data_IF_273215151063
#
_entry.id   IF_273215151063
#
_cell.length_a   1.000
_cell.length_b   1.000
_cell.length_c   1.000
_cell.angle_alpha   90.00
_cell.angle_beta   90.00
_cell.angle_gamma   90.00
#
_symmetry.space_group_name_H-M   'P 1'
#
loop_
_entity.id
_entity.type
_entity.pdbx_description
1 polymer ?
#
# COMPACT_ATOMS: atom_id res chain seq x y z
N UNK A 1 -6.85 10.46 -35.63
CA UNK A 1 -7.68 9.66 -35.55
C UNK A 1 -7.27 8.63 -35.19
N UNK A 2 -7.02 7.90 -33.94
CA UNK A 2 -6.65 6.92 -33.27
C UNK A 2 -6.38 6.93 -31.80
N UNK A 3 -8.08 6.10 -32.28
CA UNK A 3 -9.02 5.70 -30.35
C UNK A 3 -8.24 4.70 -30.04
N UNK A 4 -7.14 4.83 -29.52
CA UNK A 4 -6.41 3.78 -28.60
C UNK A 4 -7.72 3.32 -27.65
N UNK A 5 -8.74 2.23 -27.86
CA UNK A 5 -9.37 1.46 -26.91
C UNK A 5 -8.61 0.22 -26.17
N UNK A 6 -8.15 0.81 -25.04
CA UNK A 6 -6.80 0.16 -23.94
C UNK A 6 -8.43 -1.01 -23.62
N UNK A 7 -8.16 -2.01 -23.62
CA UNK A 7 -9.16 -2.43 -23.05
C UNK A 7 -9.03 -2.67 -21.12
N UNK A 8 -10.09 -2.02 -21.02
CA UNK A 8 -10.38 -1.22 -19.30
C UNK A 8 -11.35 -2.73 -19.22
N UNK A 9 -11.62 -4.27 -19.91
CA UNK A 9 -12.36 -5.23 -20.33
C UNK A 9 -12.27 -5.70 -19.07
N UNK A 10 -11.66 -5.65 -18.05
CA UNK A 10 -11.68 -7.03 -16.91
C UNK A 10 -13.05 -5.77 -15.60
N UNK A 11 -13.08 -4.64 -15.57
CA UNK A 11 -14.16 -4.17 -14.38
C UNK A 11 -15.19 -3.21 -15.33
N UNK A 12 -16.28 -3.63 -14.37
CA UNK A 12 -17.89 -3.77 -14.97
C UNK A 12 -18.32 -5.31 -16.36
N UNK A 13 -17.86 -6.37 -15.61
CA UNK A 13 -18.74 -7.42 -16.59
C UNK A 13 -19.93 -7.17 -16.59
N UNK A 14 -20.65 -6.98 -17.67
CA UNK A 14 -22.18 -7.17 -18.09
C UNK A 14 -22.71 -5.96 -17.84
N UNK A 15 -22.87 -4.82 -17.57
CA UNK A 15 -23.30 -3.33 -17.86
C UNK A 15 -23.25 -2.46 -19.38
N UNK A 16 -23.97 -2.22 -19.71
CA UNK A 16 -23.94 -1.15 -21.18
C UNK A 16 -23.65 0.43 -20.39
N UNK A 17 -23.77 0.37 -19.09
CA UNK A 17 -23.23 1.51 -18.18
C UNK A 17 -22.68 0.90 -16.93
N UNK A 18 -21.07 1.55 -16.55
CA UNK A 18 -20.02 0.71 -16.48
C UNK A 18 -20.61 1.27 -14.59
N UNK A 19 -21.46 0.01 -13.88
CA UNK A 19 -22.11 0.85 -12.49
C UNK A 19 -20.46 0.95 -11.34
N UNK A 20 -20.54 2.30 -11.40
CA UNK A 20 -19.40 2.24 -10.21
C UNK A 20 -19.39 1.87 -8.94
N UNK A 21 -20.82 1.25 -8.37
CA UNK A 21 -20.48 0.13 -7.37
C UNK A 21 -19.51 -1.14 -7.55
N UNK A 22 -19.28 -1.51 -8.34
CA UNK A 22 -18.67 -2.99 -8.62
C UNK A 22 -17.40 -2.67 -8.63
N UNK A 23 -16.68 -1.47 -8.79
CA UNK A 23 -14.96 -1.03 -8.86
C UNK A 23 -14.30 -1.50 -8.21
N UNK A 24 -15.17 -1.73 -6.41
CA UNK A 24 -14.00 -1.49 -5.47
C UNK A 24 -13.96 -2.87 -5.00
N UNK A 25 -15.06 -3.86 -4.94
CA UNK A 25 -15.31 -5.02 -5.44
C UNK A 25 -14.17 -6.04 -6.50
N UNK A 26 -14.84 -5.77 -7.39
CA UNK A 26 -13.78 -6.04 -8.65
C UNK A 26 -12.15 -6.11 -8.34
N UNK A 27 -12.25 -4.77 -8.16
CA UNK A 27 -10.45 -4.45 -7.66
C UNK A 27 -9.79 -5.28 -6.43
N UNK A 28 -10.27 -5.58 -5.62
CA UNK A 28 -10.61 -5.96 -4.35
C UNK A 28 -10.37 -7.45 -4.90
N UNK A 29 -11.05 -8.51 -5.37
CA UNK A 29 -11.45 -9.69 -5.67
C UNK A 29 -9.90 -9.73 -6.74
N UNK A 30 -9.52 -9.08 -7.92
CA UNK A 30 -8.59 -9.26 -8.65
C UNK A 30 -7.43 -9.16 -7.43
N UNK A 31 -6.78 -8.22 -6.69
CA UNK A 31 -5.95 -8.00 -6.00
C UNK A 31 -5.90 -9.31 -4.92
N UNK A 32 -6.78 -10.04 -4.28
CA UNK A 32 -7.30 -11.26 -3.59
C UNK A 32 -6.61 -12.74 -3.98
N UNK A 33 -6.77 -12.65 -5.87
CA UNK A 33 -6.55 -13.59 -6.74
C UNK A 33 -5.22 -13.83 -7.09
N UNK A 34 -4.43 -12.13 -6.90
CA UNK A 34 -2.67 -12.24 -7.02
C UNK A 34 -2.12 -12.72 -6.06
N UNK A 35 -0.78 -13.69 -6.25
CA UNK A 35 0.12 -14.49 -5.44
C UNK A 35 0.73 -13.34 -4.86
N UNK A 36 0.55 -13.17 -3.32
CA UNK A 36 1.84 -12.36 -2.70
C UNK A 36 3.01 -12.24 -3.16
N UNK A 37 3.60 -11.46 -3.52
CA UNK A 37 5.12 -11.32 -3.65
C UNK A 37 5.85 -10.87 -2.72
N UNK A 38 6.72 -11.32 -1.67
CA UNK A 38 7.72 -10.45 -0.53
C UNK A 38 8.75 -11.33 -0.50
N UNK A 39 9.42 -10.48 0.13
CA UNK A 39 10.85 -11.19 0.60
C UNK A 39 11.56 -10.59 2.14
N UNK A 40 11.96 -11.72 2.72
CA UNK A 40 12.71 -11.33 4.01
C UNK A 40 14.33 -10.69 3.85
N UNK A 41 14.31 -9.38 3.99
CA UNK A 41 15.52 -8.94 3.39
C UNK A 41 16.10 -8.57 4.48
N UNK A 42 16.19 -8.56 5.84
CA UNK A 42 16.86 -8.81 7.03
C UNK A 42 15.90 -9.04 8.15
N UNK A 43 16.74 -9.57 9.69
CA UNK A 43 16.19 -9.88 10.65
C UNK A 43 17.30 -9.35 11.58
N UNK A 44 16.54 -8.35 12.56
CA UNK A 44 17.30 -7.33 13.43
C UNK A 44 17.09 -8.00 14.28
N UNK A 45 17.88 -7.79 16.12
CA UNK A 45 17.82 -8.07 17.31
C UNK A 45 17.73 -6.81 17.93
N UNK A 46 16.87 -6.22 18.70
CA UNK A 46 16.80 -4.96 19.33
C UNK A 46 16.58 -5.30 20.99
N UNK A 47 16.68 -4.59 21.29
CA UNK A 47 16.49 -4.64 23.06
C UNK A 47 15.14 -5.02 23.49
N UNK A 48 14.84 -6.32 23.83
CA UNK A 48 13.32 -7.19 23.92
C UNK A 48 12.12 -6.80 22.81
N UNK A 49 12.77 -6.95 21.45
CA UNK A 49 12.34 -6.91 20.38
C UNK A 49 12.78 -7.48 19.29
N UNK A 50 12.19 -8.61 18.48
CA UNK A 50 12.94 -8.78 17.26
C UNK A 50 12.54 -8.31 16.13
N UNK A 51 13.00 -7.11 15.01
CA UNK A 51 12.44 -6.97 13.70
C UNK A 51 12.94 -7.57 12.35
N UNK A 52 12.18 -7.67 11.75
CA UNK A 52 11.98 -8.25 10.84
C UNK A 52 11.62 -7.43 9.64
N UNK A 53 12.60 -7.54 8.51
CA UNK A 53 12.22 -6.03 7.54
C UNK A 53 12.26 -6.79 6.32
N UNK A 54 10.83 -6.78 5.51
CA UNK A 54 10.70 -7.08 4.75
C UNK A 54 10.32 -6.27 3.24
N UNK A 55 10.54 -6.55 2.04
CA UNK A 55 10.12 -5.59 0.54
C UNK A 55 9.15 -6.64 0.36
N UNK A 56 7.93 -5.89 0.39
CA UNK A 56 6.66 -6.72 -0.41
C UNK A 56 6.49 -5.75 -1.81
N UNK A 57 6.12 -6.64 -2.89
CA UNK A 57 5.98 -5.90 -4.27
C UNK A 57 3.79 -6.51 -4.25
N UNK A 58 3.29 -4.95 -4.04
CA UNK A 58 1.95 -5.38 -3.59
C UNK A 58 0.83 -5.48 -5.03
N UNK A 59 1.67 -5.09 -5.59
CA UNK A 59 0.81 -4.72 -7.54
C UNK A 59 0.79 -3.96 -8.27
N UNK A 60 0.44 -4.16 -9.53
CA UNK A 60 0.84 -3.79 -10.67
C UNK A 60 -0.41 -2.44 -11.18
N UNK A 61 -0.40 -0.88 -10.59
CA UNK A 61 -1.01 -0.11 -10.69
C UNK A 61 -0.82 1.45 -11.86
N UNK A 62 -1.06 0.88 -13.04
CA UNK A 62 -1.11 2.37 -13.63
C UNK A 62 -2.47 2.66 -15.03
N UNK A 63 -3.75 2.51 -14.01
CA UNK A 63 -4.86 2.60 -15.39
C UNK A 63 -4.44 3.54 -16.21
N UNK A 64 -4.78 3.03 -17.52
CA UNK A 64 -4.62 3.91 -18.70
C UNK A 64 -3.14 3.78 -19.36
N UNK A 65 -2.13 2.87 -18.40
CA UNK A 65 -0.76 3.40 -18.69
C UNK A 65 -0.32 4.52 -18.17
N UNK A 66 -0.88 5.74 -17.36
CA UNK A 66 -1.53 6.95 -17.26
C UNK A 66 -0.24 7.31 -16.01
N UNK A 67 0.10 6.05 -15.32
CA UNK A 67 0.56 6.26 -13.80
C UNK A 67 1.83 5.91 -13.76
N UNK A 68 3.52 6.27 -13.72
CA UNK A 68 4.67 5.68 -13.44
C UNK A 68 5.07 6.11 -11.69
N UNK A 69 5.96 5.27 -11.39
CA UNK A 69 6.07 3.76 -11.50
C UNK A 69 4.88 2.84 -11.37
N UNK A 70 4.69 1.91 -12.29
CA UNK A 70 3.39 0.88 -12.43
C UNK A 70 3.60 0.26 -11.24
N UNK A 71 4.95 -0.49 -11.15
CA UNK A 71 5.01 -1.74 -9.86
C UNK A 71 5.08 -0.94 -8.51
N UNK A 72 4.40 -1.30 -8.06
CA UNK A 72 4.63 -0.86 -6.27
C UNK A 72 5.05 -1.73 -5.57
N UNK A 73 5.68 -1.19 -4.32
CA UNK A 73 7.01 -1.15 -3.55
C UNK A 73 6.92 -1.11 -2.57
N UNK A 74 6.91 -1.92 -0.93
CA UNK A 74 6.72 -1.33 0.10
C UNK A 74 7.81 -2.20 0.71
N UNK A 75 8.15 -1.12 2.11
CA UNK A 75 8.82 -2.13 3.28
C UNK A 75 7.96 -2.24 4.40
N UNK A 76 7.93 -3.49 4.58
CA UNK A 76 6.96 -3.80 6.14
C UNK A 76 7.83 -4.32 7.14
N UNK A 77 7.91 -3.52 7.97
CA UNK A 77 8.84 -3.66 9.15
C UNK A 77 7.90 -4.48 10.10
N UNK A 78 8.14 -5.79 11.04
CA UNK A 78 7.12 -6.54 11.74
C UNK A 78 7.75 -6.45 12.90
N UNK A 79 7.62 -5.84 14.18
CA UNK A 79 8.73 -5.40 15.72
C UNK A 79 7.78 -6.52 16.19
N UNK A 80 8.34 -7.91 16.63
CA UNK A 80 8.03 -8.72 17.06
C UNK A 80 8.47 -8.63 18.91
N UNK A 81 7.76 -8.41 19.68
CA UNK A 81 8.37 -8.12 21.45
C UNK A 81 8.56 -9.37 22.18
N UNK A 82 9.43 -9.89 22.82
CA UNK A 82 9.86 -11.70 23.89
C UNK A 82 8.68 -12.07 24.08
N UNK A 83 7.51 -10.86 24.46
CA UNK A 83 6.27 -11.57 24.95
C UNK A 83 5.02 -11.53 24.15
N UNK A 84 5.02 -11.06 23.20
CA UNK A 84 4.33 -11.25 22.30
C UNK A 84 2.76 -11.56 22.64
N UNK A 85 2.12 -10.50 22.65
CA UNK A 85 0.17 -11.00 22.65
C UNK A 85 -0.02 -11.83 21.47
N UNK A 86 -0.99 -12.85 21.14
CA UNK A 86 -1.48 -13.26 20.50
C UNK A 86 -2.92 -12.91 19.45
N UNK A 87 -3.17 -12.83 18.60
CA UNK A 87 -4.36 -12.10 17.97
C UNK A 87 -4.60 -11.52 17.10
N UNK A 88 -3.84 -10.19 17.85
CA UNK A 88 -3.76 -8.78 17.68
C UNK A 88 -2.51 -8.01 17.20
N UNK A 89 -2.63 -7.27 16.35
CA UNK A 89 -1.44 -6.70 15.71
C UNK A 89 -1.90 -5.27 15.76
N UNK A 90 -0.60 -4.65 15.81
CA UNK A 90 -0.99 -2.54 15.30
C UNK A 90 -0.59 -3.15 14.33
N UNK A 91 -1.09 -2.21 13.33
CA UNK A 91 -0.66 -2.11 11.74
C UNK A 91 -0.33 -0.21 11.64
N UNK A 92 0.74 0.20 11.25
CA UNK A 92 1.13 1.91 11.03
C UNK A 92 1.70 1.77 9.80
N UNK A 93 0.77 2.51 8.93
CA UNK A 93 1.01 3.28 8.06
C UNK A 93 1.84 4.26 8.13
N UNK A 94 2.96 3.74 7.92
CA UNK A 94 4.15 4.82 8.00
C UNK A 94 4.43 5.78 6.29
N UNK A 95 5.07 7.10 6.52
CA UNK A 95 5.51 7.63 5.76
C UNK A 95 6.82 6.92 4.65
N UNK A 96 7.13 7.01 3.59
CA UNK A 96 8.27 6.77 3.14
C UNK A 96 8.60 7.35 1.35
N UNK A 97 9.94 8.06 0.71
CA UNK A 97 9.90 7.79 -0.40
C UNK A 97 10.40 7.10 -1.01
N UNK A 98 10.53 6.00 -2.07
CA UNK A 98 10.69 4.92 -2.20
C UNK A 98 11.54 5.09 -3.84
N UNK A 99 11.14 6.35 -4.48
CA UNK A 99 11.41 7.12 -6.05
C UNK A 99 11.63 8.34 -5.56
N UNK A 100 13.25 8.59 -6.96
CA UNK A 100 13.38 9.75 -6.47
C UNK A 100 13.64 10.20 -8.20
N UNK A 101 13.25 11.12 -9.02
CA UNK A 101 13.53 11.18 -10.49
C UNK A 101 13.42 10.09 -11.54
N UNK A 102 12.07 9.51 -10.84
CA UNK A 102 11.95 8.01 -11.42
C UNK A 102 12.57 6.93 -11.75
N UNK A 103 13.80 6.99 -10.75
CA UNK A 103 14.89 5.95 -10.28
C UNK A 103 14.23 5.40 -8.98
N UNK A 104 14.09 4.53 -8.64
CA UNK A 104 13.52 3.52 -7.37
C UNK A 104 15.09 3.86 -6.16
N UNK A 105 14.91 4.28 -5.15
CA UNK A 105 15.65 4.47 -4.13
C UNK A 105 15.43 3.35 -2.65
N UNK A 106 16.27 3.48 -1.95
CA UNK A 106 15.75 2.79 -0.63
C UNK A 106 15.08 3.73 0.48
N UNK A 107 13.91 2.60 0.92
CA UNK A 107 13.24 3.88 1.56
C UNK A 107 13.58 5.03 2.79
N UNK A 108 13.28 6.20 2.95
CA UNK A 108 13.49 6.85 4.08
C UNK A 108 12.24 7.06 4.85
N UNK A 109 11.99 6.16 5.66
CA UNK A 109 10.51 5.77 6.80
C UNK A 109 10.56 7.37 7.74
N UNK A 110 10.08 8.55 8.13
CA UNK A 110 9.87 10.15 8.14
C UNK A 110 8.94 9.81 9.60
N UNK A 111 8.16 9.37 9.52
CA UNK A 111 6.96 9.76 10.63
C UNK A 111 7.23 8.98 11.61
N UNK A 112 7.30 7.60 11.85
CA UNK A 112 7.57 6.71 13.16
C UNK A 112 9.43 5.92 12.78
N UNK A 113 9.75 6.87 13.75
CA UNK A 113 11.14 6.06 13.71
C UNK A 113 11.21 4.49 14.78
N UNK A 114 12.06 3.92 13.75
CA UNK A 114 12.55 2.28 14.60
C UNK A 114 12.11 2.64 16.02
N UNK A 115 12.84 3.00 16.59
CA UNK A 115 12.89 3.24 17.74
C UNK A 115 11.79 3.05 18.90
N UNK A 116 10.52 4.45 18.33
CA UNK A 116 9.51 4.35 18.31
C UNK A 116 8.17 3.56 18.28
N UNK A 117 8.59 2.91 17.58
CA UNK A 117 7.71 1.51 17.07
C UNK A 117 8.49 0.38 17.71
N UNK A 118 9.73 0.17 18.20
CA UNK A 118 9.86 -0.93 18.80
C UNK A 118 9.90 -0.81 20.06
N UNK A 119 9.75 0.65 20.66
CA UNK A 119 9.24 0.74 22.02
C UNK A 119 7.67 0.71 22.38
N UNK A 120 6.83 0.95 21.30
CA UNK A 120 5.16 0.36 21.44
C UNK A 120 5.28 -0.91 21.53
N UNK A 121 5.90 -1.82 20.74
CA UNK A 121 6.23 -3.14 20.80
C UNK A 121 6.38 -3.62 21.51
N UNK A 122 7.17 -3.28 22.31
CA UNK A 122 7.87 -3.56 23.70
C UNK A 122 6.76 -3.40 25.09
N UNK A 123 6.59 -1.85 25.01
CA UNK A 123 6.16 -1.54 26.24
C UNK A 123 4.36 -2.49 26.80
N UNK A 124 3.73 -2.62 25.21
CA UNK A 124 2.50 -3.15 25.34
C UNK A 124 2.24 -4.47 25.09
N UNK A 125 3.85 -4.82 24.50
CA UNK A 125 3.64 -6.12 24.13
C UNK A 125 2.75 -6.94 23.14
N UNK A 126 2.77 -5.77 22.26
CA UNK A 126 2.05 -5.93 20.71
C UNK A 126 2.82 -6.17 19.62
N UNK A 127 2.34 -6.97 19.31
CA UNK A 127 3.26 -6.89 17.26
C UNK A 127 3.05 -5.78 16.94
N UNK A 128 4.21 -5.27 16.48
CA UNK A 128 3.69 -3.82 15.62
C UNK A 128 4.16 -3.81 13.94
N UNK A 129 3.64 -3.56 13.22
CA UNK A 129 4.01 -3.90 11.85
C UNK A 129 3.72 -2.79 11.13
N UNK A 130 4.59 -2.03 10.77
CA UNK A 130 5.71 -0.57 10.15
C UNK A 130 5.21 -0.95 8.33
N UNK A 131 4.07 -0.20 7.46
CA UNK A 131 4.37 -0.71 6.33
C UNK A 131 4.43 1.26 5.69
N UNK A 132 5.48 1.36 4.69
CA UNK A 132 6.14 2.58 4.18
C UNK A 132 6.08 2.12 3.10
N UNK A 133 5.89 4.03 2.26
CA UNK A 133 5.84 3.65 0.60
C UNK A 133 4.51 3.66 0.17
N UNK A 134 3.43 3.61 1.23
CA UNK A 134 2.09 4.15 0.85
C UNK A 134 1.47 5.18 0.80
N UNK A 135 1.40 6.38 -0.42
CA UNK A 135 1.86 5.90 -2.02
C UNK A 135 2.99 5.38 -2.60
N UNK A 136 2.97 4.44 -3.27
CA UNK A 136 4.39 4.29 -4.13
C UNK A 136 5.05 5.62 -4.62
N UNK A 137 5.59 6.76 -3.75
CA UNK A 137 5.79 7.84 -4.58
C UNK A 137 7.47 8.34 -4.41
N UNK A 138 7.95 9.18 -5.38
CA UNK A 138 7.33 9.79 -6.02
C UNK A 138 6.32 9.54 -7.44
N UNK A 139 4.80 9.79 -7.39
CA UNK A 139 4.16 9.40 -9.14
C UNK A 139 4.16 10.36 -10.13
N UNK A 140 4.13 9.58 -11.07
CA UNK A 140 4.48 10.63 -12.52
C UNK A 140 3.08 10.52 -13.23
N UNK A 141 2.46 10.93 -13.41
CA UNK A 141 0.84 10.97 -14.23
C UNK A 141 1.24 11.77 -15.37
N UNK A 142 0.21 10.73 -16.45
CA UNK A 142 1.06 11.38 -17.84
C UNK A 142 0.55 12.61 -18.49
N UNK A 143 1.02 13.52 -19.14
CA UNK A 143 1.06 15.13 -19.31
C UNK A 143 1.33 15.89 -17.83
N UNK A 144 2.08 15.64 -17.13
CA UNK A 144 2.66 15.93 -16.32
C UNK A 144 4.28 16.01 -16.31
N UNK A 145 4.53 17.48 -15.73
CA UNK A 145 6.08 17.71 -15.87
C UNK A 145 6.79 17.66 -14.86
N UNK A 146 6.32 17.15 -13.72
CA UNK A 146 6.85 16.75 -12.69
C UNK A 146 6.45 15.77 -12.02
N UNK A 147 7.28 14.71 -11.27
CA UNK A 147 6.54 14.17 -10.15
C UNK A 147 5.98 14.14 -8.85
N UNK A 148 5.14 13.63 -8.74
CA UNK A 148 4.17 14.07 -7.39
C UNK A 148 4.64 13.88 -5.79
N UNK A 149 4.06 13.98 -4.92
CA UNK A 149 4.28 13.64 -3.64
C UNK A 149 2.44 13.15 -3.33
N UNK A 150 2.36 12.46 -2.25
CA UNK A 150 1.21 12.17 -2.22
C UNK A 150 -0.03 13.36 -2.09
N UNK A 151 0.65 14.25 -1.20
CA UNK A 151 -0.61 15.16 -1.12
C UNK A 151 -0.89 15.66 -2.79
N UNK A 152 -0.09 16.19 -3.60
CA UNK A 152 -0.59 16.40 -5.43
C UNK A 152 -0.75 15.12 -5.86
N UNK A 153 -0.27 14.02 -5.54
CA UNK A 153 -0.92 12.59 -6.55
C UNK A 153 -2.35 12.76 -5.79
N UNK A 154 -3.22 12.37 -4.82
CA UNK A 154 -4.45 12.05 -4.33
C UNK A 154 -4.63 13.37 -5.24
N UNK A 155 -5.10 14.62 -5.31
CA UNK A 155 -5.31 15.64 -5.81
C UNK A 155 -5.30 15.04 -7.81
N UNK A 156 -4.41 15.27 -7.93
CA UNK A 156 -4.19 14.83 -9.25
C UNK A 156 -5.26 13.81 -9.75
N UNK A 157 -5.15 12.67 -9.13
CA UNK A 157 -5.61 10.96 -9.74
C UNK A 157 -7.13 11.30 -9.37
N UNK A 158 -7.85 12.50 -8.25
CA UNK A 158 -9.36 12.72 -8.52
C UNK A 158 -9.65 13.58 -9.64
N UNK A 159 -8.66 14.74 -9.77
CA UNK A 159 -8.96 15.56 -11.04
C UNK A 159 -8.86 15.10 -12.19
N UNK A 160 -8.21 13.58 -12.23
CA UNK A 160 -8.39 12.98 -13.87
C UNK A 160 -9.70 11.90 -13.97
N UNK A 161 -9.78 11.89 -12.76
CA UNK A 161 -11.39 10.65 -12.59
C UNK A 161 -12.66 11.92 -12.87
N UNK A 162 -12.53 13.01 -12.26
CA UNK A 162 -13.72 13.91 -12.78
C UNK A 162 -13.65 14.41 -13.89
N UNK A 163 -12.14 14.19 -14.92
CA UNK A 163 -12.92 14.53 -16.29
C UNK A 163 -13.30 13.60 -16.86
N UNK A 164 -13.27 12.18 -16.29
CA UNK A 164 -13.86 10.72 -17.36
C UNK A 164 -13.72 10.05 -16.34
N UNK A 165 -15.61 10.08 -15.48
CA UNK A 165 -15.65 9.50 -14.14
C UNK A 165 -15.37 7.66 -14.66
N UNK A 166 -16.55 7.57 -15.76
CA UNK A 166 -16.42 5.85 -16.34
C UNK A 166 -15.30 5.82 -16.86
N UNK A 167 -14.39 6.25 -17.97
CA UNK A 167 -13.19 5.76 -18.37
C UNK A 167 -12.49 5.69 -17.26
N UNK A 168 -11.93 6.35 -16.07
CA UNK A 168 -10.74 6.88 -15.25
C UNK A 168 -11.43 6.28 -13.88
N UNK A 169 -12.37 5.31 -13.95
CA UNK A 169 -12.71 4.46 -12.15
C UNK A 169 -11.48 4.38 -11.36
N UNK A 170 -10.64 3.55 -11.82
CA UNK A 170 -9.49 3.01 -11.11
C UNK A 170 -8.29 4.13 -10.69
N UNK A 171 -8.24 5.49 -11.37
CA UNK A 171 -7.92 6.51 -11.24
C UNK A 171 -7.66 7.16 -9.74
N UNK A 172 -8.39 7.24 -8.99
CA UNK A 172 -8.46 7.61 -7.39
C UNK A 172 -7.34 7.07 -6.80
N UNK A 173 -5.99 7.76 -6.18
CA UNK A 173 -5.01 6.88 -5.77
C UNK A 173 -5.84 6.34 -4.50
N UNK A 174 -6.66 6.70 -3.80
CA UNK A 174 -6.78 5.26 -2.43
C UNK A 174 -7.18 4.33 -2.97
N UNK A 175 -7.33 3.66 -4.12
CA UNK A 175 -7.52 2.69 -4.07
C UNK A 175 -6.56 1.60 -4.20
N UNK A 176 -5.59 1.77 -4.58
CA UNK A 176 -4.04 0.76 -4.94
C UNK A 176 -3.67 1.14 -3.11
N UNK A 177 -3.93 2.32 -2.83
CA UNK A 177 -2.99 2.50 -1.62
C UNK A 177 -3.80 1.85 -0.52
N UNK A 178 -5.28 1.20 -0.03
CA UNK A 178 -5.78 0.34 0.43
C UNK A 178 -5.53 -1.19 0.00
N UNK A 179 -5.19 -1.39 -1.28
CA UNK A 179 -4.82 -2.52 -1.48
C UNK A 179 -3.51 -3.01 -1.64
N UNK A 180 -2.16 -2.23 -1.32
CA UNK A 180 -1.40 -2.47 -0.71
C UNK A 180 -1.14 -2.59 0.69
N UNK A 181 -2.10 -2.16 1.51
CA UNK A 181 -1.90 -2.35 2.77
C UNK A 181 -2.39 -3.75 2.74
N UNK A 182 -3.75 -4.03 2.36
CA UNK A 182 -4.20 -5.34 1.95
C UNK A 182 -3.34 -6.64 2.10
N UNK A 183 -2.20 -6.64 1.18
CA UNK A 183 -1.62 -7.15 0.66
C UNK A 183 -0.31 -7.31 2.53
N UNK A 184 0.03 -5.87 2.88
CA UNK A 184 0.47 -6.13 3.73
C UNK A 184 0.16 -7.03 5.10
N UNK A 185 -1.25 -6.82 5.19
CA UNK A 185 -2.34 -7.44 6.26
C UNK A 185 -1.95 -9.08 5.81
N UNK A 186 -2.39 -9.68 4.56
CA UNK A 186 -2.09 -10.87 4.13
C UNK A 186 -0.49 -11.86 4.04
N UNK A 187 0.58 -10.66 4.36
CA UNK A 187 2.09 -11.31 4.51
C UNK A 187 1.73 -11.26 5.95
N UNK A 188 1.51 -10.05 6.58
CA UNK A 188 1.57 -10.53 8.32
C UNK A 188 0.87 -11.46 8.78
N UNK A 189 -0.20 -12.23 8.55
CA UNK A 189 -0.81 -13.28 8.63
C UNK A 189 0.01 -14.67 8.30
N UNK A 190 0.08 -14.55 7.28
CA UNK A 190 1.27 -15.39 6.65
C UNK A 190 2.71 -15.44 7.48
N UNK A 191 3.31 -14.86 8.13
CA UNK A 191 4.42 -14.92 8.62
C UNK A 191 4.30 -14.82 10.65
N UNK A 192 3.16 -14.60 10.55
CA UNK A 192 2.85 -14.45 12.62
C UNK A 192 2.14 -15.27 12.78
N UNK A 193 1.83 -16.65 12.08
CA UNK A 193 1.05 -18.04 12.31
C UNK A 193 1.16 -18.71 13.79
N UNK A 194 2.47 -18.34 14.22
CA UNK A 194 2.52 -18.79 15.77
C UNK A 194 2.02 -18.00 16.99
N UNK A 195 1.72 -16.19 16.47
CA UNK A 195 0.89 -16.01 17.77
C UNK A 195 -0.71 -16.01 16.64
N UNK A 196 -1.49 -16.56 16.04
CA UNK A 196 -2.44 -16.55 15.29
C UNK A 196 -2.59 -15.09 15.22
N UNK A 197 -2.14 -14.12 14.24
CA UNK A 197 -2.51 -12.88 14.35
C UNK A 197 -3.62 -12.87 13.06
N UNK A 198 -5.04 -12.33 13.54
CA UNK A 198 -6.46 -12.38 12.84
C UNK A 198 -6.92 -11.18 12.75
N UNK A 199 -6.64 -10.23 14.17
CA UNK A 199 -6.96 -8.95 14.18
C UNK A 199 -6.30 -7.63 14.35
N UNK A 200 -6.63 -6.54 13.81
CA UNK A 200 -5.56 -5.64 13.36
C UNK A 200 -6.63 -4.29 13.74
N UNK A 201 -5.53 -3.50 14.52
CA UNK A 201 -5.44 -1.95 14.75
C UNK A 201 -5.02 -1.41 13.60
N UNK A 202 -5.61 -0.61 13.17
CA UNK A 202 -4.83 0.05 11.95
C UNK A 202 -4.89 1.92 12.41
N UNK A 203 -3.31 2.30 12.25
CA UNK A 203 -3.72 3.90 12.34
C UNK A 203 -2.14 4.17 11.34
N UNK A 204 -2.65 5.51 10.89
CA UNK A 204 -2.00 6.35 9.73
C UNK A 204 -2.03 7.56 9.97
N UNK A 205 -0.99 8.52 9.73
CA UNK A 205 -1.09 9.84 9.56
C UNK A 205 -1.81 10.43 8.27
N UNK A 206 -1.88 11.77 8.37
CA UNK A 206 -2.23 12.25 7.22
C UNK A 206 -3.54 11.27 5.94
N UNK A 207 -3.26 11.68 4.97
CA UNK A 207 -4.10 10.90 3.79
C UNK A 207 -3.96 9.24 3.75
N UNK A 208 -2.86 8.86 4.45
CA UNK A 208 -2.49 7.35 4.81
C UNK A 208 -3.58 6.69 5.54
N UNK A 209 -4.18 7.49 6.64
CA UNK A 209 -5.00 7.22 7.54
C UNK A 209 -6.55 6.77 6.49
N UNK A 210 -6.59 7.12 5.56
CA UNK A 210 -7.68 6.93 4.73
C UNK A 210 -7.73 5.23 4.33
N UNK A 211 -6.65 5.11 4.11
CA UNK A 211 -5.74 3.36 3.62
C UNK A 211 -6.72 1.90 4.98
N UNK A 212 -7.11 2.61 6.27
CA UNK A 212 -7.62 1.73 7.50
C UNK A 212 -8.88 1.56 6.95
N UNK A 213 -9.86 1.72 5.93
CA UNK A 213 -11.21 1.28 5.49
C UNK A 213 -11.43 0.38 4.85
#
# INVERSE_FOLDING_TARGET
VFTLLHNNILFCRNSPECDLSHVLPDYRDQISGTPLKYTLISTVQLAQVVLRHYELLSQHWSPDDMVTPAQWRHNVDIYIPETAKERHALVVVNNGINYEKGVQIPSKAVDFTQETLANIARDTNTIVISVSDIPNQYLTFQGDKKPLKEDESVSRSWALFMEAPEQRKLMPLNIPMVAALSQAIRLAKKELTQWNIHSFIITGISKRGWTAW
#
